data_IF_170643305118
#
_entry.id   IF_170643305118
#
_cell.length_a   1.000
_cell.length_b   1.000
_cell.length_c   1.000
_cell.angle_alpha   90.00
_cell.angle_beta   90.00
_cell.angle_gamma   90.00
#
_symmetry.space_group_name_H-M   'P 1'
#
loop_
_entity.id
_entity.type
_entity.pdbx_description
1 polymer ?
#
# COMPACT_ATOMS: atom_id res chain seq x y z
N UNK A 1 8.46 -12.80 -22.55
CA UNK A 1 9.27 -14.41 -21.99
C UNK A 1 10.30 -13.61 -21.14
N UNK A 2 10.89 -12.84 -21.12
CA UNK A 2 12.23 -12.94 -20.40
C UNK A 2 11.90 -11.74 -19.19
N UNK A 3 10.86 -11.37 -18.42
CA UNK A 3 10.32 -10.61 -17.03
C UNK A 3 10.80 -10.98 -16.64
N UNK A 4 9.86 -12.70 -16.15
CA UNK A 4 9.65 -13.50 -15.24
C UNK A 4 11.08 -14.04 -15.05
N UNK A 5 11.87 -14.61 -15.73
CA UNK A 5 13.10 -15.34 -15.00
C UNK A 5 14.24 -14.06 -15.20
N UNK A 6 13.86 -12.91 -15.05
CA UNK A 6 14.75 -11.89 -14.40
C UNK A 6 14.62 -11.65 -13.16
N UNK A 7 12.90 -11.73 -12.69
CA UNK A 7 12.47 -11.49 -11.39
C UNK A 7 13.08 -12.67 -10.56
N UNK A 8 13.36 -13.93 -11.26
CA UNK A 8 13.44 -14.65 -10.43
C UNK A 8 15.36 -15.04 -9.87
N UNK A 9 15.81 -14.22 -10.82
CA UNK A 9 17.58 -14.38 -10.36
C UNK A 9 17.16 -13.01 -9.80
N UNK A 10 16.70 -12.05 -9.76
CA UNK A 10 17.35 -11.42 -8.59
C UNK A 10 16.67 -11.68 -7.15
N UNK A 11 15.80 -12.37 -6.77
CA UNK A 11 15.35 -13.13 -5.55
C UNK A 11 16.64 -13.61 -4.86
N UNK A 12 17.42 -14.65 -5.98
CA UNK A 12 19.00 -15.30 -5.11
C UNK A 12 19.86 -13.98 -4.79
N UNK A 13 20.07 -12.74 -5.33
CA UNK A 13 20.82 -11.87 -5.21
C UNK A 13 20.45 -11.04 -3.96
N UNK A 14 19.25 -11.39 -3.05
CA UNK A 14 18.40 -10.61 -2.02
C UNK A 14 19.92 -10.83 -0.48
N UNK A 15 20.74 -12.22 -0.73
CA UNK A 15 21.95 -12.59 -0.05
C UNK A 15 23.44 -11.49 -0.07
N UNK A 16 23.24 -9.96 0.57
CA UNK A 16 24.23 -9.61 1.12
C UNK A 16 25.65 -9.77 -0.33
N UNK A 17 25.99 -8.36 -0.48
CA UNK A 17 27.40 -7.78 -0.49
C UNK A 17 27.06 -6.09 -0.74
N UNK A 18 28.23 -5.64 0.25
CA UNK A 18 28.40 -4.52 0.44
C UNK A 18 29.55 -3.81 -0.49
N UNK A 19 29.49 -2.86 -0.65
CA UNK A 19 29.99 -1.72 -1.50
C UNK A 19 29.69 -0.33 -1.64
N UNK A 20 30.73 0.31 -0.86
CA UNK A 20 31.24 1.37 -0.81
C UNK A 20 30.53 2.99 -1.11
N UNK A 21 30.45 3.71 -0.15
CA UNK A 21 29.77 5.10 0.19
C UNK A 21 30.44 6.41 -1.11
N UNK A 22 29.78 6.85 -2.29
CA UNK A 22 29.97 8.35 -2.27
C UNK A 22 28.89 9.56 -1.99
N UNK A 23 30.27 10.27 -1.73
CA UNK A 23 29.30 11.62 -1.49
C UNK A 23 28.10 12.16 -1.83
N UNK A 24 27.27 12.83 -1.25
CA UNK A 24 26.02 13.77 -2.22
C UNK A 24 24.62 13.70 -2.41
N UNK A 25 24.59 12.87 -1.57
CA UNK A 25 22.79 11.97 -1.57
C UNK A 25 21.80 12.86 -0.11
N UNK A 26 22.53 14.12 0.19
CA UNK A 26 21.74 14.28 1.52
C UNK A 26 20.31 14.83 1.56
N UNK A 27 20.09 15.35 -0.07
CA UNK A 27 19.18 16.34 -0.38
C UNK A 27 17.55 15.22 -0.53
N UNK A 28 18.16 14.38 -1.50
CA UNK A 28 17.94 13.14 -2.64
C UNK A 28 17.01 12.42 -1.66
N UNK A 29 17.43 12.26 -0.38
CA UNK A 29 16.53 10.92 0.34
C UNK A 29 15.34 11.43 0.91
N UNK A 30 15.30 12.53 1.77
CA UNK A 30 13.79 12.76 2.14
C UNK A 30 12.15 12.84 1.73
N UNK A 31 12.64 13.14 -0.10
CA UNK A 31 11.61 12.86 -0.70
C UNK A 31 11.51 11.55 -0.91
N UNK A 32 12.18 10.61 -1.51
CA UNK A 32 12.00 9.69 -1.86
C UNK A 32 11.28 8.69 -0.67
N UNK A 33 11.09 9.08 0.62
CA UNK A 33 9.98 8.46 1.52
C UNK A 33 8.74 8.40 1.60
N UNK A 34 8.31 9.46 0.67
CA UNK A 34 6.67 9.88 1.12
C UNK A 34 5.78 9.29 -0.25
N UNK A 35 6.29 8.13 -0.79
CA UNK A 35 6.07 7.69 -1.78
C UNK A 35 5.29 5.95 -1.78
N UNK A 36 5.85 5.05 -0.46
CA UNK A 36 5.26 4.10 -0.18
C UNK A 36 3.80 3.56 0.38
N UNK A 37 3.10 4.40 0.53
CA UNK A 37 1.70 4.55 1.12
C UNK A 37 0.64 4.36 0.23
N UNK A 38 0.45 3.70 -0.52
CA UNK A 38 -1.03 3.15 -0.82
C UNK A 38 -2.15 2.52 -0.05
N UNK A 39 -2.68 3.35 -0.37
CA UNK A 39 -4.31 2.58 0.52
C UNK A 39 -4.94 1.33 0.29
N UNK A 40 -4.50 1.12 -0.97
CA UNK A 40 -4.71 -0.11 -1.44
C UNK A 40 -4.64 -1.53 -0.48
N UNK A 41 -3.34 -1.45 0.73
CA UNK A 41 -3.82 -2.67 1.92
C UNK A 41 -5.15 -3.30 2.01
N UNK A 42 -6.00 -2.06 2.33
CA UNK A 42 -7.13 -2.16 2.74
C UNK A 42 -8.40 -3.11 2.33
N UNK A 43 -7.67 -3.21 0.74
CA UNK A 43 -8.83 -4.30 -0.04
C UNK A 43 -8.72 -5.70 0.11
N UNK A 44 -7.81 -5.68 0.36
CA UNK A 44 -7.23 -7.52 0.73
C UNK A 44 -7.65 -7.40 2.15
N UNK A 45 -9.02 -7.90 2.22
CA UNK A 45 -9.52 -8.61 3.53
C UNK A 45 -9.06 -10.36 3.73
N UNK A 46 -8.99 -10.77 5.20
CA UNK A 46 -8.48 -11.70 6.03
C UNK A 46 -9.58 -13.02 4.83
N UNK A 47 -10.25 -13.18 3.97
CA UNK A 47 -11.13 -13.78 3.62
C UNK A 47 -10.85 -14.13 2.29
N UNK A 48 -10.54 -15.24 1.60
CA UNK A 48 -10.56 -15.60 0.24
C UNK A 48 -11.99 -15.86 -0.53
N UNK A 49 -12.02 -15.43 -1.51
CA UNK A 49 -12.82 -15.85 -2.71
C UNK A 49 -13.06 -17.14 -3.12
N UNK A 50 -14.09 -17.21 -2.99
CA UNK A 50 -15.00 -18.82 -3.41
C UNK A 50 -14.42 -19.61 -4.46
N UNK A 51 -14.33 -20.81 -4.94
CA UNK A 51 -13.64 -20.99 -6.42
C UNK A 51 -13.96 -20.41 -7.73
N UNK A 52 -13.51 -19.72 -8.85
CA UNK A 52 -14.11 -19.49 -9.80
C UNK A 52 -14.74 -18.22 -10.01
N UNK A 53 -14.71 -17.35 -8.86
CA UNK A 53 -15.42 -16.01 -8.25
C UNK A 53 -14.07 -14.87 -8.60
N UNK A 54 -14.67 -14.07 -8.88
CA UNK A 54 -13.85 -12.75 -8.85
C UNK A 54 -13.99 -11.41 -8.44
N UNK A 55 -13.38 -10.46 -8.05
CA UNK A 55 -13.40 -8.97 -7.91
C UNK A 55 -12.34 -8.23 -8.32
N UNK A 56 -12.65 -7.25 -8.56
CA UNK A 56 -12.19 -6.41 -9.21
C UNK A 56 -12.23 -5.17 -8.17
N UNK A 57 -11.01 -4.13 -7.65
CA UNK A 57 -11.61 -2.75 -7.27
C UNK A 57 -10.58 -1.57 -8.07
N UNK A 58 -11.22 -0.28 -8.45
CA UNK A 58 -10.17 0.69 -9.30
C UNK A 58 -10.22 1.48 -8.46
N UNK A 59 -9.04 1.95 -7.86
CA UNK A 59 -8.89 2.93 -6.83
C UNK A 59 -7.80 3.71 -7.34
N UNK A 60 -8.51 5.94 -7.16
CA UNK A 60 -8.11 6.77 -7.24
C UNK A 60 -7.55 7.30 -5.90
N UNK A 61 -6.61 7.70 -5.95
CA UNK A 61 -6.27 8.63 -4.74
C UNK A 61 -5.39 9.98 -5.45
N UNK A 62 -5.99 11.42 -4.84
CA UNK A 62 -5.64 12.08 -4.85
C UNK A 62 -5.07 13.04 -3.60
N UNK A 63 -3.22 13.34 -3.39
CA UNK A 63 -2.98 13.56 -2.12
C UNK A 63 -1.74 14.35 -2.45
N UNK A 64 -1.66 15.62 -1.19
CA UNK A 64 -1.21 16.79 -1.25
C UNK A 64 -0.46 16.41 -0.12
N UNK A 65 0.98 17.27 -0.09
CA UNK A 65 1.75 17.55 1.66
C UNK A 65 2.33 18.93 0.91
N UNK A 66 2.81 19.71 2.10
CA UNK A 66 3.47 20.90 2.18
C UNK A 66 3.84 20.94 3.49
N UNK A 67 4.21 19.88 4.04
CA UNK A 67 4.88 19.49 5.95
C UNK A 67 5.26 18.28 5.74
N UNK A 68 6.43 17.91 6.57
CA UNK A 68 7.24 17.19 6.90
C UNK A 68 7.02 16.59 8.01
N UNK A 69 6.75 15.09 8.77
CA UNK A 69 7.39 14.93 10.47
C UNK A 69 8.94 14.86 10.02
N UNK A 70 9.81 15.66 10.95
CA UNK A 70 11.06 15.36 11.22
C UNK A 70 12.03 13.87 11.97
N UNK A 71 13.19 14.56 11.92
CA UNK A 71 13.31 13.05 13.08
C UNK A 71 12.66 13.00 14.18
N UNK A 72 12.30 14.01 14.65
CA UNK A 72 11.85 14.12 16.31
C UNK A 72 10.11 14.55 16.04
N UNK A 73 9.49 14.24 15.44
CA UNK A 73 8.30 14.00 14.88
C UNK A 73 7.87 15.06 14.86
N UNK A 74 8.04 15.99 14.80
CA UNK A 74 7.92 17.51 14.70
C UNK A 74 7.67 18.36 13.35
N UNK A 75 6.27 18.89 12.51
CA UNK A 75 6.20 19.61 11.76
C UNK A 75 6.66 20.03 11.06
N UNK A 76 7.46 20.21 9.97
CA UNK A 76 8.35 21.00 9.38
C UNK A 76 7.43 21.85 8.19
N UNK A 77 7.56 22.82 7.27
CA UNK A 77 7.32 23.13 5.87
C UNK A 77 8.34 22.47 4.99
N UNK A 78 7.90 21.69 3.95
CA UNK A 78 8.79 21.33 2.55
C UNK A 78 7.95 21.89 1.97
N UNK A 79 8.76 21.40 0.43
CA UNK A 79 7.95 22.24 -1.02
C UNK A 79 6.79 21.33 -1.46
N UNK A 80 5.38 21.67 -1.57
CA UNK A 80 4.73 20.75 -1.99
C UNK A 80 4.69 19.77 -2.81
N UNK A 81 4.06 18.86 -2.26
CA UNK A 81 4.47 17.38 -2.93
C UNK A 81 2.87 17.19 -3.63
N UNK A 82 2.56 16.73 -4.24
CA UNK A 82 1.54 16.33 -5.25
C UNK A 82 1.28 15.27 -5.93
N UNK A 83 0.18 13.88 -5.10
CA UNK A 83 0.21 12.71 -5.72
C UNK A 83 -1.03 12.33 -6.18
N UNK A 84 -1.65 11.90 -7.53
CA UNK A 84 -2.45 11.17 -8.10
C UNK A 84 -1.78 9.94 -8.22
N UNK A 85 -2.71 8.78 -7.82
CA UNK A 85 -2.31 7.41 -7.67
C UNK A 85 -3.54 6.50 -8.41
N UNK A 86 -3.72 5.93 -9.36
CA UNK A 86 -4.47 5.02 -9.76
C UNK A 86 -4.04 3.52 -9.62
N UNK A 87 -4.82 2.54 -8.68
CA UNK A 87 -4.08 0.98 -8.44
C UNK A 87 -5.47 0.26 -8.76
N UNK A 88 -5.25 -0.59 -9.53
CA UNK A 88 -6.41 -1.72 -9.89
C UNK A 88 -6.03 -2.77 -8.90
N UNK A 89 -6.42 -3.35 -7.97
CA UNK A 89 -6.74 -4.94 -7.24
C UNK A 89 -7.46 -6.28 -8.04
N UNK A 90 -7.16 -6.82 -8.83
CA UNK A 90 -7.81 -7.94 -9.47
C UNK A 90 -7.55 -9.21 -8.57
N UNK A 91 -8.77 -9.77 -8.06
CA UNK A 91 -8.69 -11.04 -7.71
C UNK A 91 -9.57 -12.04 -7.70
N UNK A 92 -8.89 -13.35 -7.77
CA UNK A 92 -9.46 -14.88 -8.12
C UNK A 92 -9.28 -15.80 -7.29
N UNK A 93 -10.55 -16.18 -7.01
CA UNK A 93 -10.58 -17.60 -6.33
C UNK A 93 -9.99 -18.73 -7.05
N UNK A 94 -9.21 -19.30 -7.25
CA UNK A 94 -8.66 -20.47 -7.91
C UNK A 94 -9.16 -21.65 -6.76
N UNK A 95 -9.21 -21.73 -5.83
CA UNK A 95 -9.92 -22.96 -5.24
C UNK A 95 -10.56 -21.84 -3.75
N UNK A 96 -11.19 -22.56 -2.99
CA UNK A 96 -12.08 -22.01 -1.91
C UNK A 96 -11.33 -21.43 -0.64
N UNK A 97 -10.06 -21.70 -0.59
CA UNK A 97 -9.01 -21.50 0.08
C UNK A 97 -7.43 -20.74 -0.50
N UNK A 98 -7.62 -20.50 -1.39
CA UNK A 98 -6.75 -19.74 -2.14
C UNK A 98 -7.20 -18.55 -3.44
N UNK A 99 -6.69 -17.26 -2.84
CA UNK A 99 -7.28 -16.63 -4.10
C UNK A 99 -5.73 -15.69 -4.92
N UNK A 100 -5.53 -15.38 -5.80
CA UNK A 100 -4.61 -15.21 -6.64
C UNK A 100 -4.81 -13.45 -6.68
N UNK A 101 -4.33 -12.85 -6.68
CA UNK A 101 -3.76 -11.57 -7.17
C UNK A 101 -2.79 -10.53 -7.77
N UNK A 102 -3.65 -9.79 -8.32
CA UNK A 102 -2.65 -8.88 -9.16
C UNK A 102 -2.91 -7.17 -8.95
N UNK A 103 -2.20 -6.34 -9.09
CA UNK A 103 -1.71 -4.69 -8.33
C UNK A 103 -1.17 -4.33 -9.05
N UNK A 104 -1.86 -3.83 -10.37
CA UNK A 104 -0.97 -2.92 -11.02
C UNK A 104 -1.23 -1.31 -10.65
N UNK A 105 -0.55 -0.68 -10.58
CA UNK A 105 -0.39 1.24 -10.24
C UNK A 105 0.01 2.21 -11.39
N UNK A 106 -0.56 2.81 -11.41
CA UNK A 106 -0.29 4.15 -11.53
C UNK A 106 0.05 5.46 -11.40
N UNK A 107 1.11 5.89 -11.51
CA UNK A 107 1.13 6.96 -10.36
C UNK A 107 1.58 8.66 -11.37
N UNK A 108 1.30 9.87 -10.82
CA UNK A 108 1.75 11.07 -11.12
C UNK A 108 2.24 11.54 -10.11
N UNK A 109 3.59 12.33 -10.13
CA UNK A 109 3.96 12.86 -8.77
C UNK A 109 4.04 14.48 -9.17
N UNK A 110 3.72 15.66 -8.89
CA UNK A 110 4.55 16.96 -9.08
C UNK A 110 4.98 17.36 -7.57
N UNK A 111 6.02 17.78 -7.85
CA UNK A 111 6.98 18.80 -6.90
C UNK A 111 7.13 20.18 -7.15
N UNK A 112 6.46 20.75 -5.86
CA UNK A 112 6.43 22.36 -6.42
C UNK A 112 8.26 22.93 -6.16
N UNK A 113 8.57 24.22 -6.82
CA UNK A 113 9.58 25.50 -6.75
C UNK A 113 10.07 25.18 -5.08
N UNK A 114 11.29 24.95 -4.87
CA UNK A 114 12.49 25.02 -5.70
C UNK A 114 13.14 23.89 -6.42
N UNK A 115 12.33 22.50 -6.26
CA UNK A 115 12.70 21.39 -6.79
C UNK A 115 12.06 21.00 -8.22
N UNK A 116 11.33 22.12 -8.37
CA UNK A 116 10.17 21.96 -10.09
C UNK A 116 10.33 20.69 -10.70
N UNK A 117 9.75 19.38 -10.10
CA UNK A 117 10.06 18.05 -11.06
C UNK A 117 8.74 17.34 -10.50
N UNK A 118 8.37 16.85 -12.23
CA UNK A 118 7.33 15.98 -12.14
C UNK A 118 7.23 14.87 -13.21
N UNK A 119 6.54 13.68 -12.52
CA UNK A 119 6.45 12.84 -13.48
C UNK A 119 5.23 11.97 -13.25
N UNK A 120 4.96 11.19 -14.73
CA UNK A 120 3.69 10.18 -15.10
C UNK A 120 4.86 8.54 -15.33
N UNK A 121 4.14 7.80 -14.14
CA UNK A 121 4.48 6.34 -15.02
C UNK A 121 3.96 5.32 -14.36
N UNK A 122 4.03 4.10 -15.09
CA UNK A 122 3.63 2.47 -14.12
C UNK A 122 4.58 3.16 -12.53
N UNK A 123 4.07 2.73 -11.74
CA UNK A 123 4.62 2.78 -10.38
C UNK A 123 4.66 0.64 -10.09
N UNK A 124 4.52 0.44 -8.91
CA UNK A 124 4.77 -1.04 -8.56
C UNK A 124 3.60 -1.62 -9.43
N UNK A 125 3.65 -2.79 -9.91
CA UNK A 125 3.04 -3.89 -10.18
C UNK A 125 3.65 -4.93 -8.68
N UNK A 126 2.72 -5.11 -8.64
CA UNK A 126 2.49 -6.20 -7.29
C UNK A 126 1.42 -7.41 -7.67
N UNK A 127 1.65 -8.36 -7.42
CA UNK A 127 1.52 -10.20 -7.32
C UNK A 127 1.15 -11.33 -6.72
N UNK A 128 0.00 -11.81 -6.31
CA UNK A 128 1.12 -12.86 -5.24
C UNK A 128 -0.53 -13.76 -4.77
N UNK A 129 -0.91 -14.47 -4.03
CA UNK A 129 -1.88 -15.20 -3.54
C UNK A 129 -2.13 -14.82 -1.65
N UNK A 130 -3.10 -15.23 -1.37
CA UNK A 130 -3.93 -15.51 0.35
C UNK A 130 -4.38 -16.29 0.14
N UNK A 131 -3.95 -17.12 1.09
CA UNK A 131 -4.43 -18.53 1.09
C UNK A 131 -4.94 -18.65 2.49
N UNK A 132 -5.97 -18.90 2.99
CA UNK A 132 -6.90 -19.29 4.01
C UNK A 132 -6.85 -20.46 5.11
N UNK A 133 -5.85 -20.16 6.15
CA UNK A 133 -4.99 -21.38 6.91
C UNK A 133 -6.20 -21.91 7.80
N UNK A 134 -7.30 -20.88 8.27
CA UNK A 134 -8.14 -21.44 9.28
C UNK A 134 -9.46 -20.42 9.48
N UNK A 135 -10.61 -21.52 9.62
CA UNK A 135 -11.95 -20.38 9.69
C UNK A 135 -13.01 -21.25 10.60
N UNK A 136 -13.37 -20.23 11.28
CA UNK A 136 -14.64 -20.86 12.57
C UNK A 136 -14.83 -20.24 13.60
N UNK A 137 -16.39 -20.00 13.89
CA UNK A 137 -16.58 -19.34 15.16
C UNK A 137 -16.98 -17.62 14.52
N UNK A 138 -16.82 -17.62 13.13
CA UNK A 138 -16.65 -16.20 12.98
C UNK A 138 -15.55 -15.43 12.04
N UNK A 139 -13.92 -16.42 12.95
CA UNK A 139 -13.21 -15.80 12.69
C UNK A 139 -12.37 -16.56 11.40
N UNK A 140 -11.11 -15.54 10.87
CA UNK A 140 -10.71 -16.17 9.71
C UNK A 140 -9.15 -15.44 9.68
N UNK A 141 -8.41 -16.41 10.01
CA UNK A 141 -6.89 -15.85 9.66
C UNK A 141 -6.38 -16.73 7.98
N UNK A 142 -5.87 -15.91 7.27
CA UNK A 142 -4.39 -16.46 6.12
C UNK A 142 -3.51 -16.08 6.16
N UNK A 143 -3.15 -16.46 5.47
CA UNK A 143 -1.40 -15.36 5.39
C UNK A 143 -1.58 -15.46 3.59
N UNK A 144 -0.84 -14.15 3.05
CA UNK A 144 -0.50 -13.94 2.09
C UNK A 144 1.10 -13.92 1.37
N UNK A 145 1.28 -14.16 0.09
CA UNK A 145 2.71 -13.53 0.33
C UNK A 145 2.44 -13.09 -1.26
N UNK A 146 2.88 -11.65 -1.59
CA UNK A 146 3.37 -11.05 -3.23
C UNK A 146 4.46 -10.50 -2.99
N UNK A 147 4.97 -10.49 -4.23
CA UNK A 147 5.85 -9.68 -4.96
C UNK A 147 5.70 -8.37 -6.06
N UNK A 148 6.19 -7.43 -5.87
CA UNK A 148 6.23 -6.53 -5.85
C UNK A 148 7.42 -5.97 -7.05
N UNK A 149 7.04 -5.77 -8.10
CA UNK A 149 8.29 -5.39 -9.33
C UNK A 149 7.63 -3.62 -9.20
N UNK A 150 8.60 -3.14 -9.84
CA UNK A 150 8.92 -1.86 -10.15
C UNK A 150 8.52 -1.57 -11.85
N UNK A 151 7.97 -0.55 -12.01
CA UNK A 151 7.11 -0.18 -13.38
C UNK A 151 7.55 0.48 -14.05
N UNK A 152 8.27 1.65 -13.80
CA UNK A 152 9.14 2.89 -14.05
C UNK A 152 10.33 2.33 -13.55
N UNK A 153 11.66 2.58 -13.99
CA UNK A 153 13.07 2.56 -12.83
C UNK A 153 13.42 3.92 -12.90
N UNK A 154 13.71 4.30 -11.98
CA UNK A 154 14.38 5.64 -11.00
C UNK A 154 15.49 6.19 -12.08
N UNK A 155 14.90 7.61 -12.56
CA UNK A 155 15.66 7.97 -13.08
C UNK A 155 16.50 8.95 -11.94
N UNK A 156 17.14 9.85 -12.71
CA UNK A 156 17.64 10.97 -11.51
C UNK A 156 16.87 12.01 -11.06
N UNK A 157 15.37 12.06 -11.42
CA UNK A 157 14.47 13.15 -11.32
C UNK A 157 14.04 13.05 -10.60
N UNK A 158 13.85 14.24 -9.13
CA UNK A 158 13.69 14.36 -7.94
C UNK A 158 12.09 13.67 -7.75
N UNK A 159 10.88 14.06 -8.57
CA UNK A 159 9.97 13.14 -9.01
C UNK A 159 9.49 11.62 -9.09
N UNK A 160 10.70 10.59 -8.28
CA UNK A 160 10.70 9.32 -8.70
C UNK A 160 9.50 8.39 -8.28
N UNK A 161 8.90 7.73 -8.93
CA UNK A 161 7.88 7.21 -8.85
C UNK A 161 8.28 5.65 -8.43
N UNK A 162 8.41 6.08 -6.72
CA UNK A 162 9.11 4.83 -5.84
C UNK A 162 10.77 3.90 -5.94
N UNK A 163 10.72 3.23 -5.30
CA UNK A 163 12.33 2.88 -5.02
C UNK A 163 11.91 1.48 -6.83
N UNK A 164 13.25 1.54 -7.07
CA UNK A 164 13.06 0.66 -8.62
C UNK A 164 13.11 -1.22 -8.25
N UNK A 165 13.61 -1.50 -6.72
CA UNK A 165 14.16 -2.41 -6.42
C UNK A 165 12.86 -3.45 -5.73
N UNK A 166 13.31 -4.67 -6.70
CA UNK A 166 11.86 -5.81 -6.15
C UNK A 166 11.95 -6.01 -4.82
N UNK A 167 10.37 -6.19 -4.39
CA UNK A 167 9.90 -6.09 -2.88
C UNK A 167 9.69 -7.37 -2.82
N UNK A 168 9.25 -8.36 -1.57
CA UNK A 168 8.81 -9.29 -1.12
C UNK A 168 7.82 -8.64 0.11
N UNK A 169 6.55 -8.75 0.04
CA UNK A 169 5.52 -8.60 1.26
C UNK A 169 5.14 -9.96 1.88
N UNK A 170 5.02 -10.44 3.35
CA UNK A 170 4.92 -11.77 3.46
C UNK A 170 4.12 -11.11 4.58
N UNK A 171 2.66 -11.50 4.81
CA UNK A 171 1.64 -11.09 5.54
C UNK A 171 0.76 -12.28 6.47
N UNK A 172 0.79 -11.77 7.43
CA UNK A 172 -0.39 -12.42 8.14
C UNK A 172 -1.50 -11.51 8.47
N UNK A 173 -2.91 -12.59 7.80
CA UNK A 173 -4.75 -11.72 8.13
C UNK A 173 -5.49 -12.01 8.85
N UNK A 174 -5.99 -11.73 9.96
CA UNK A 174 -7.36 -11.88 10.82
C UNK A 174 -8.61 -11.21 10.79
N UNK A 175 -9.24 -12.02 10.45
CA UNK A 175 -10.69 -11.44 10.39
C UNK A 175 -11.72 -11.99 11.01
N UNK A 176 -12.31 -11.23 11.47
CA UNK A 176 -14.26 -11.60 12.36
C UNK A 176 -15.06 -10.71 11.66
N UNK A 177 -16.39 -11.48 11.41
CA UNK A 177 -17.18 -10.71 11.17
C UNK A 177 -18.38 -10.82 12.61
N UNK A 178 -18.94 -9.69 12.78
CA UNK A 178 -20.04 -9.67 14.23
C UNK A 178 -21.09 -8.69 13.87
N UNK A 179 -22.41 -8.44 14.89
CA UNK A 179 -22.71 -7.41 14.34
C UNK A 179 -22.52 -6.28 15.85
N UNK A 180 -23.09 -4.94 15.60
CA UNK A 180 -22.88 -3.69 16.19
C UNK A 180 -24.69 -3.12 16.64
N UNK A 181 -25.53 -3.54 17.60
CA UNK A 181 -26.67 -3.67 17.35
C UNK A 181 -27.32 -4.30 16.45
N UNK A 182 -28.06 -4.07 15.24
CA UNK A 182 -28.60 -4.67 14.31
C UNK A 182 -27.98 -4.84 13.02
N UNK A 183 -26.79 -3.55 13.30
CA UNK A 183 -25.64 -3.77 11.65
C UNK A 183 -24.52 -4.66 11.62
N UNK A 184 -24.67 -5.35 10.49
CA UNK A 184 -23.50 -6.21 10.42
C UNK A 184 -21.61 -5.06 10.43
N UNK A 185 -21.14 -5.92 10.70
CA UNK A 185 -19.70 -5.57 11.01
C UNK A 185 -18.65 -6.31 10.63
N UNK A 186 -17.49 -6.20 10.51
CA UNK A 186 -16.35 -7.04 10.62
C UNK A 186 -15.32 -5.78 11.11
N UNK A 187 -14.19 -6.99 11.32
CA UNK A 187 -12.65 -6.42 11.68
C UNK A 187 -11.87 -7.36 10.95
N UNK A 188 -11.10 -6.63 10.44
CA UNK A 188 -9.60 -6.95 9.81
C UNK A 188 -8.21 -6.64 10.07
N UNK A 189 -7.30 -7.19 10.76
CA UNK A 189 -6.09 -7.13 11.39
C UNK A 189 -4.96 -7.45 9.96
N UNK A 190 -3.86 -6.55 9.71
CA UNK A 190 -3.19 -7.24 9.16
C UNK A 190 -1.51 -7.11 9.44
N UNK A 191 -0.36 -7.81 9.49
CA UNK A 191 0.82 -7.45 9.72
C UNK A 191 1.45 -8.18 8.96
N UNK A 192 2.72 -7.40 8.79
CA UNK A 192 3.44 -7.82 7.10
C UNK A 192 4.81 -7.27 7.31
N UNK A 193 5.78 -8.56 7.09
CA UNK A 193 6.99 -7.92 6.67
C UNK A 193 7.17 -8.07 5.47
N UNK A 194 8.01 -6.72 4.94
CA UNK A 194 8.15 -6.42 3.75
C UNK A 194 9.80 -5.97 3.54
N UNK A 195 10.30 -6.99 2.87
CA UNK A 195 11.69 -6.83 2.18
C UNK A 195 12.12 -6.44 1.06
N UNK A 196 12.69 -5.35 1.07
CA UNK A 196 13.03 -4.39 -0.07
C UNK A 196 14.62 -4.78 -0.42
N UNK A 197 14.74 -5.90 -1.46
CA UNK A 197 16.13 -6.03 -2.25
C UNK A 197 16.33 -4.51 -2.82
N UNK A 198 17.86 -4.18 -1.81
CA UNK A 198 18.36 -2.46 -2.50
C UNK A 198 18.76 -1.65 -1.10
N UNK A 199 18.45 -0.47 -1.53
CA UNK A 199 19.47 0.27 -0.02
C UNK A 199 18.34 0.67 0.71
N UNK A 200 17.03 0.46 0.52
CA UNK A 200 16.03 0.92 1.26
C UNK A 200 15.85 0.00 2.52
N UNK A 201 15.36 0.81 3.84
CA UNK A 201 15.28 -0.47 4.76
C UNK A 201 14.05 -1.26 4.51
N UNK A 202 14.55 -2.35 4.94
CA UNK A 202 13.06 -3.45 5.40
C UNK A 202 11.59 -2.73 6.40
N UNK A 203 10.25 -3.06 5.82
CA UNK A 203 9.33 -2.51 7.28
C UNK A 203 8.36 -3.35 7.28
N UNK A 204 8.00 -3.36 8.56
CA UNK A 204 7.40 -3.38 9.01
C UNK A 204 6.30 -3.04 8.94
N UNK A 205 4.75 -3.84 8.63
CA UNK A 205 3.51 -2.63 8.56
C UNK A 205 2.23 -3.49 9.63
N UNK A 206 1.41 -2.63 9.84
CA UNK A 206 0.17 -2.96 10.51
C UNK A 206 -0.89 -2.38 10.02
N UNK A 207 -1.80 -3.01 9.70
CA UNK A 207 -2.97 -2.06 8.53
C UNK A 207 -4.70 -3.25 9.58
N UNK A 208 -5.43 -1.81 9.76
CA UNK A 208 -6.67 -2.27 10.47
C UNK A 208 -7.72 -1.60 9.63
N UNK A 209 -8.56 -2.89 9.81
CA UNK A 209 -10.52 -2.17 8.54
C UNK A 209 -11.17 -2.02 9.74
N UNK A 210 -12.22 -1.35 9.97
CA UNK A 210 -13.46 -1.62 10.94
C UNK A 210 -14.92 -1.18 9.41
N UNK A 211 -15.28 -1.94 9.14
CA UNK A 211 -16.16 -1.85 8.62
C UNK A 211 -17.77 -2.21 8.90
N UNK A 212 -18.75 -1.49 8.85
CA UNK A 212 -19.98 -1.62 9.05
C UNK A 212 -21.11 -1.12 8.26
N UNK A 213 -21.74 -1.74 8.30
CA UNK A 213 -23.31 -2.06 7.35
C UNK A 213 -24.83 -1.37 8.04
N UNK A 214 -24.74 0.29 8.34
CA UNK A 214 -25.68 0.31 8.70
C UNK A 214 -27.02 0.67 7.65
N UNK A 215 -27.14 -0.25 6.57
CA UNK A 215 -27.81 -0.19 5.70
C UNK A 215 -27.44 -1.32 5.00
N UNK A 216 -28.49 -1.65 3.75
CA UNK A 216 -28.11 -3.23 3.30
C UNK A 216 -26.93 -2.78 1.62
N UNK A 217 -27.21 -0.73 1.54
CA UNK A 217 -26.57 -0.71 0.29
C UNK A 217 -25.37 0.20 0.86
N UNK A 218 -25.20 0.57 1.98
CA UNK A 218 -23.55 1.22 2.95
C UNK A 218 -23.31 0.38 3.27
N UNK A 219 -21.94 0.70 3.61
CA UNK A 219 -21.01 0.69 3.85
C UNK A 219 -20.02 1.75 4.75
N UNK A 220 -20.01 1.50 5.86
CA UNK A 220 -18.90 2.78 6.39
C UNK A 220 -17.37 1.86 6.42
N UNK A 221 -16.22 2.62 6.21
CA UNK A 221 -14.61 1.94 6.43
C UNK A 221 -14.22 2.88 7.31
N UNK A 222 -13.49 2.35 8.45
CA UNK A 222 -12.93 3.00 9.46
C UNK A 222 -11.21 2.12 9.27
N UNK A 223 -10.02 2.94 8.79
CA UNK A 223 -8.71 2.16 7.98
C UNK A 223 -7.68 2.83 9.01
N UNK A 224 -6.71 2.20 9.33
CA UNK A 224 -5.42 2.31 9.60
C UNK A 224 -4.28 1.73 9.02
N UNK A 225 -3.42 2.63 8.23
CA UNK A 225 -2.65 2.24 8.22
C UNK A 225 -1.22 2.91 8.36
N UNK A 226 -0.11 1.51 9.42
CA UNK A 226 0.88 1.97 9.41
C UNK A 226 2.22 1.32 9.17
N UNK A 227 3.20 1.84 9.27
CA UNK A 227 4.64 1.52 7.97
C UNK A 227 5.60 2.07 9.50
N UNK A 228 6.60 0.93 9.51
CA UNK A 228 7.87 1.21 10.61
C UNK A 228 8.94 0.53 9.59
N UNK A 229 9.98 1.66 9.52
CA UNK A 229 11.24 0.87 8.69
C UNK A 229 11.84 0.56 9.59
N UNK A 230 12.48 -0.62 9.66
CA UNK A 230 13.57 -1.24 9.96
C UNK A 230 15.10 -0.83 10.42
N UNK A 231 14.84 0.18 10.58
CA UNK A 231 15.98 0.83 10.98
C UNK A 231 16.56 1.59 10.16
N UNK A 232 17.74 2.18 9.94
CA UNK A 232 18.01 3.04 8.72
C UNK A 232 18.37 2.38 7.47
N UNK A 233 18.14 2.43 6.20
CA UNK A 233 19.19 1.94 4.96
C UNK A 233 20.60 2.24 4.54
N UNK A 234 20.47 1.66 3.48
CA UNK A 234 22.17 1.89 2.72
C UNK A 234 22.16 3.26 2.18
N UNK A 235 23.36 4.30 1.86
CA UNK A 235 23.06 4.64 1.11
C UNK A 235 22.63 6.29 1.56
N UNK A 236 22.44 6.09 3.09
CA UNK A 236 21.79 7.44 3.75
C UNK A 236 20.54 7.49 3.96
N UNK A 237 19.64 6.64 3.48
CA UNK A 237 18.26 5.92 3.94
C UNK A 237 17.92 6.45 5.62
N UNK A 238 17.37 7.30 6.12
CA UNK A 238 16.99 7.60 7.32
C UNK A 238 16.06 6.45 7.82
N UNK A 239 15.91 6.37 8.66
CA UNK A 239 14.74 5.58 9.30
C UNK A 239 13.48 6.21 9.25
N UNK A 240 12.30 5.14 9.00
CA UNK A 240 10.95 6.63 9.14
C UNK A 240 10.09 5.80 9.27
N UNK A 241 9.06 6.37 9.88
CA UNK A 241 7.67 5.88 10.14
C UNK A 241 6.72 6.79 9.84
N UNK A 242 5.46 6.46 9.54
CA UNK A 242 4.25 7.10 9.64
C UNK A 242 2.96 6.13 9.80
N UNK A 243 2.01 7.06 10.37
CA UNK A 243 0.67 6.56 10.48
C UNK A 243 -0.21 7.20 9.98
N UNK A 244 -1.13 6.38 9.27
CA UNK A 244 -1.96 6.73 8.13
C UNK A 244 -3.52 6.42 8.74
N UNK A 245 -4.59 7.56 8.81
CA UNK A 245 -6.28 7.02 9.18
C UNK A 245 -6.95 7.63 7.95
N UNK A 246 -7.82 6.36 7.42
CA UNK A 246 -8.57 6.48 6.39
C UNK A 246 -10.16 6.02 6.94
N UNK A 247 -10.97 7.15 6.27
CA UNK A 247 -12.72 7.15 6.64
C UNK A 247 -13.14 7.26 5.40
N UNK A 248 -13.66 6.68 4.89
CA UNK A 248 -14.73 6.02 3.64
C UNK A 248 -15.80 5.54 3.86
N UNK A 249 -16.96 5.67 3.09
CA UNK A 249 -17.81 5.63 2.82
C UNK A 249 -18.21 4.58 1.40
N UNK A 250 -19.13 3.71 1.42
CA UNK A 250 -18.89 2.22 0.07
C UNK A 250 -20.38 2.46 -0.33
N UNK A 251 -21.26 2.78 -1.56
CA UNK A 251 -22.06 3.03 -1.79
C UNK A 251 -22.59 1.44 -2.62
N UNK A 252 -23.26 0.38 -2.42
CA UNK A 252 -23.56 -0.59 -3.53
C UNK A 252 -24.81 -0.17 -4.84
N UNK A 253 -24.30 0.18 -5.58
CA UNK A 253 -25.13 0.35 -6.41
C UNK A 253 -25.81 -0.92 -6.90
N UNK A 254 -25.27 -1.82 -7.65
CA UNK A 254 -26.06 -3.29 -7.66
C UNK A 254 -25.15 -4.31 -6.78
N UNK A 255 -25.66 -5.17 -6.72
CA UNK A 255 -25.38 -6.77 -6.00
C UNK A 255 -23.29 -6.51 -6.24
N UNK A 256 -22.95 -6.55 -7.73
CA UNK A 256 -21.80 -6.42 -8.35
C UNK A 256 -21.26 -5.53 -8.36
N UNK A 257 -21.44 -3.87 -8.18
CA UNK A 257 -21.19 -2.64 -8.22
C UNK A 257 -21.37 -2.24 -6.98
N UNK A 258 -19.78 -1.37 -6.76
CA UNK A 258 -19.68 -0.77 -5.42
C UNK A 258 -19.39 0.47 -5.91
N UNK A 259 -19.30 1.97 -5.48
CA UNK A 259 -18.88 2.90 -5.34
C UNK A 259 -18.29 3.83 -4.11
N UNK A 260 -16.75 4.00 -3.55
CA UNK A 260 -15.57 4.52 -3.06
C UNK A 260 -15.70 5.64 -2.44
N UNK A 261 -15.76 6.32 -1.70
CA UNK A 261 -15.85 8.00 -1.38
C UNK A 261 -15.23 7.78 0.10
N UNK A 262 -13.88 8.14 -0.04
CA UNK A 262 -13.21 8.92 1.26
C UNK A 262 -12.47 9.64 1.00
N UNK A 263 -11.60 10.14 2.59
CA UNK A 263 -10.54 10.88 3.12
C UNK A 263 -9.42 10.10 4.39
N UNK A 264 -8.07 10.36 3.46
CA UNK A 264 -7.11 10.57 4.93
C UNK A 264 -5.89 11.36 5.26
N UNK A 265 -5.63 11.05 6.35
CA UNK A 265 -4.82 11.57 6.66
C UNK A 265 -3.38 10.98 7.20
N UNK A 266 -2.14 11.40 7.55
CA UNK A 266 -1.17 10.84 7.87
C UNK A 266 -1.04 11.81 9.11
N UNK A 267 -1.39 10.99 10.20
CA UNK A 267 -1.54 11.74 11.56
C UNK A 267 -0.48 11.75 12.59
N UNK A 268 0.62 11.07 12.09
CA UNK A 268 1.99 11.19 12.89
C UNK A 268 3.07 10.52 11.99
N UNK A 269 4.19 10.56 12.35
CA UNK A 269 5.69 10.12 11.62
C UNK A 269 6.93 10.58 11.87
N UNK A 270 7.81 10.16 11.56
CA UNK A 270 9.34 10.37 11.64
C UNK A 270 9.85 10.24 10.42
N UNK A 271 10.36 11.40 9.47
CA UNK A 271 11.01 11.08 8.83
C UNK A 271 9.79 11.04 7.27
N UNK A 272 8.82 11.31 7.51
CA UNK A 272 7.67 11.39 6.09
C UNK A 272 6.71 12.13 6.05
N UNK A 273 6.37 12.18 4.60
CA UNK A 273 5.47 13.36 4.79
C UNK A 273 3.74 13.42 5.35
N UNK A 274 3.46 14.55 5.76
CA UNK A 274 1.91 14.83 6.21
C UNK A 274 1.27 14.99 5.39
N UNK A 275 0.84 13.73 4.77
CA UNK A 275 0.03 13.29 3.49
C UNK A 275 -1.29 13.67 3.84
N UNK A 276 -2.32 14.88 3.10
CA UNK A 276 -3.38 14.24 3.52
C UNK A 276 -4.30 14.14 1.76
N UNK A 277 -5.23 13.22 1.36
CA UNK A 277 -5.82 13.22 0.55
C UNK A 277 -7.49 12.65 0.64
N UNK A 278 -7.81 12.58 -0.61
CA UNK A 278 -9.27 11.66 -1.12
C UNK A 278 -9.22 10.09 -1.95
N UNK A 279 -9.85 9.66 -1.29
CA UNK A 279 -10.29 8.07 -2.27
C UNK A 279 -11.33 7.63 -3.18
N UNK A 280 -11.64 8.43 -4.13
CA UNK A 280 -12.75 7.52 -5.05
C UNK A 280 -12.14 5.96 -5.66
N UNK A 281 -13.37 4.95 -5.56
CA UNK A 281 -13.16 4.00 -5.80
C UNK A 281 -14.45 3.41 -6.56
N UNK A 282 -14.08 2.15 -7.10
CA UNK A 282 -15.07 1.49 -8.08
C UNK A 282 -15.16 -0.26 -7.54
N UNK A 283 -15.59 -0.53 -7.13
CA UNK A 283 -16.05 -2.25 -6.60
C UNK A 283 -16.29 -2.92 -7.43
N UNK A 284 -15.73 -4.24 -8.29
CA UNK A 284 -16.94 -4.66 -9.39
C UNK A 284 -16.90 -6.46 -8.71
N UNK A 285 -17.88 -7.45 -8.68
CA UNK A 285 -18.12 -8.48 -8.64
C UNK A 285 -18.53 -9.61 -9.87
N UNK A 286 -17.71 -10.23 -10.09
CA UNK A 286 -17.41 -11.18 -11.57
C UNK A 286 -17.46 -12.79 -10.67
#
# INVERSE_FOLDING_TARGET
MRSAATAVAQLAECGVTATRPGTGVKLRCVLAMAMAASPTAALAAAWTLDAGTGQAFLIGTASSSDHIFNASRNIQSTPRYDKFELTGLIEYGATNWLTLMLLPQLQHIDIASPIDAQRTGVGYTEFGGRARLYEANSWIFSAQTTVRVAGTTASANPAAIGYTDTQIDVRGLLGRTFTVGAWPAFFDMQVAQRFRCGGAPDEFRADFTLGIRPSPNWMILSQSFNVISEGAGTWGFPSYDYFKFQLSAVYQVTPAVGLQLGGFTAYTGRNALQENGIVLGAWFKF
#
